data_IF_296436909051
#
_entry.id   IF_296436909051
#
_cell.length_a   1.000
_cell.length_b   1.000
_cell.length_c   1.000
_cell.angle_alpha   90.00
_cell.angle_beta   90.00
_cell.angle_gamma   90.00
#
_symmetry.space_group_name_H-M   'P 1'
#
loop_
_entity.id
_entity.type
_entity.pdbx_description
1 polymer ?
#
# COMPACT_ATOMS: atom_id res chain seq x y z
N UNK A 1 29.96 14.23 3.64
CA UNK A 1 29.93 13.75 2.34
C UNK A 1 28.82 13.49 2.38
N UNK A 2 27.93 14.48 1.40
CA UNK A 2 26.45 14.83 1.38
C UNK A 2 25.98 14.33 0.36
N UNK A 3 25.17 12.65 0.77
CA UNK A 3 24.66 12.56 -0.34
C UNK A 3 22.98 13.01 -0.34
N UNK A 4 22.99 14.03 -0.71
CA UNK A 4 21.47 14.86 -1.36
C UNK A 4 21.65 14.31 -2.57
N UNK A 5 20.20 13.30 -2.14
CA UNK A 5 19.41 12.00 -3.71
C UNK A 5 18.88 13.65 -4.24
N UNK A 6 19.14 14.46 -4.89
CA UNK A 6 18.14 15.55 -5.20
C UNK A 6 17.31 14.86 -6.81
N UNK A 7 16.01 15.00 -5.63
CA UNK A 7 14.70 14.10 -6.44
C UNK A 7 14.42 15.26 -7.21
N UNK A 8 14.37 14.96 -9.20
CA UNK A 8 13.96 15.67 -10.02
C UNK A 8 12.36 15.26 -10.31
N UNK A 9 12.01 16.09 -10.41
CA UNK A 9 10.25 15.72 -10.16
C UNK A 9 9.94 16.61 -11.11
N UNK A 10 9.41 15.82 -12.13
CA UNK A 10 8.51 16.34 -14.14
C UNK A 10 7.14 17.26 -12.97
N UNK A 11 6.61 18.00 -13.33
CA UNK A 11 5.47 18.69 -12.86
C UNK A 11 4.06 17.47 -12.95
N UNK A 12 3.70 16.45 -13.61
CA UNK A 12 2.82 15.40 -13.43
C UNK A 12 3.31 14.01 -13.38
N UNK A 13 4.00 13.65 -13.07
CA UNK A 13 4.91 12.13 -12.90
C UNK A 13 5.26 12.20 -11.73
N UNK A 14 4.86 10.58 -11.37
CA UNK A 14 4.83 9.74 -10.27
C UNK A 14 6.74 10.54 -10.12
N UNK A 15 6.82 10.52 -8.80
CA UNK A 15 8.30 10.63 -8.09
C UNK A 15 9.21 9.12 -8.33
N UNK A 16 9.89 9.42 -8.13
CA UNK A 16 11.27 8.36 -8.48
C UNK A 16 12.00 8.07 -7.20
N UNK A 17 12.05 6.95 -6.62
CA UNK A 17 13.44 6.87 -5.42
C UNK A 17 14.50 6.09 -5.80
N UNK A 18 15.30 6.39 -5.52
CA UNK A 18 16.75 5.23 -6.43
C UNK A 18 17.05 4.08 -5.64
N UNK A 19 16.52 3.51 -4.93
CA UNK A 19 16.66 2.66 -3.91
C UNK A 19 16.63 0.88 -3.99
N UNK A 20 16.71 1.03 -5.44
CA UNK A 20 16.70 -0.39 -5.97
C UNK A 20 17.95 -1.33 -5.60
N UNK A 21 18.95 -0.90 -5.15
CA UNK A 21 20.52 -1.35 -4.78
C UNK A 21 20.36 -1.67 -3.62
N UNK A 22 21.13 -1.29 -2.75
CA UNK A 22 21.91 -1.40 -1.33
C UNK A 22 21.67 -0.55 -0.56
N UNK A 23 21.28 0.39 -1.11
CA UNK A 23 20.59 2.16 -0.29
C UNK A 23 19.54 1.77 0.90
N UNK A 24 19.21 1.23 0.85
CA UNK A 24 18.23 0.75 2.08
C UNK A 24 19.17 -0.01 3.45
N UNK A 25 20.36 -0.65 2.96
CA UNK A 25 21.37 -1.64 3.70
C UNK A 25 21.33 -1.24 5.15
N UNK A 26 21.77 0.48 5.62
CA UNK A 26 21.80 0.83 7.06
C UNK A 26 20.73 1.06 7.48
N UNK A 27 19.35 0.55 6.90
CA UNK A 27 18.04 0.56 7.65
C UNK A 27 17.23 -0.90 7.84
N UNK A 28 18.03 -2.03 7.67
CA UNK A 28 17.60 -3.39 7.77
C UNK A 28 18.62 -4.03 8.78
N UNK A 29 17.78 -4.30 10.12
CA UNK A 29 17.72 -5.04 10.95
C UNK A 29 17.62 -5.86 11.20
N UNK A 30 16.79 -6.76 10.81
CA UNK A 30 16.17 -8.29 11.03
C UNK A 30 16.61 -9.26 9.80
N UNK A 31 16.41 -10.16 10.03
CA UNK A 31 16.91 -11.16 8.74
C UNK A 31 15.59 -10.94 7.65
N UNK A 32 14.45 -10.98 7.48
CA UNK A 32 13.43 -10.63 6.90
C UNK A 32 13.70 -9.32 5.66
N UNK A 33 14.54 -8.45 6.64
CA UNK A 33 14.95 -7.42 5.91
C UNK A 33 16.07 -7.23 4.82
N UNK A 34 16.90 -8.00 5.98
CA UNK A 34 18.17 -8.50 4.80
C UNK A 34 17.82 -9.50 3.48
N UNK A 35 17.31 -10.18 4.22
CA UNK A 35 16.88 -11.27 2.73
C UNK A 35 16.06 -10.75 1.60
N UNK A 36 15.15 -10.04 1.79
CA UNK A 36 14.42 -9.12 0.88
C UNK A 36 15.32 -8.30 -0.06
N UNK A 37 16.51 -7.37 1.36
CA UNK A 37 17.70 -6.75 0.27
C UNK A 37 18.60 -7.26 -0.46
N UNK A 38 19.12 -8.41 -0.37
CA UNK A 38 19.77 -9.35 -0.98
C UNK A 38 19.53 -9.96 -2.48
N UNK A 39 18.31 -9.47 -2.75
CA UNK A 39 16.71 -9.50 -3.52
C UNK A 39 17.06 -8.58 -4.72
N UNK A 40 17.29 -8.59 -6.11
CA UNK A 40 17.23 -7.87 -6.92
C UNK A 40 16.15 -6.96 -6.97
N UNK A 41 16.35 -5.50 -6.54
CA UNK A 41 15.33 -4.21 -6.43
C UNK A 41 15.14 -2.99 -8.13
N UNK A 42 13.76 -2.60 -7.81
CA UNK A 42 13.93 -1.73 -8.60
C UNK A 42 13.81 -0.51 -8.05
N UNK A 43 13.70 0.63 -8.76
CA UNK A 43 14.13 2.13 -8.41
C UNK A 43 11.99 2.04 -7.81
N UNK A 44 11.67 2.52 -6.21
CA UNK A 44 10.34 2.67 -6.19
C UNK A 44 9.82 4.07 -6.82
N UNK A 45 8.36 3.71 -7.23
CA UNK A 45 7.94 5.12 -7.96
C UNK A 45 6.81 5.11 -6.44
N UNK A 46 6.82 6.84 -6.13
CA UNK A 46 5.58 7.57 -5.21
C UNK A 46 5.00 8.29 -5.43
N UNK A 47 3.97 8.47 -4.95
CA UNK A 47 2.80 9.89 -5.74
C UNK A 47 3.10 10.66 -5.27
N UNK A 48 3.05 12.07 -5.59
CA UNK A 48 3.57 12.99 -5.39
C UNK A 48 2.71 13.40 -3.73
N UNK A 49 3.63 14.10 -2.94
CA UNK A 49 3.28 15.13 -1.62
C UNK A 49 2.70 13.53 -0.62
N UNK A 50 2.85 12.24 -1.26
CA UNK A 50 2.79 11.07 -0.38
C UNK A 50 4.09 10.75 0.66
N UNK A 51 4.69 11.08 0.59
CA UNK A 51 6.11 10.67 1.04
C UNK A 51 6.28 12.06 1.22
N UNK A 52 7.10 12.15 2.98
CA UNK A 52 7.82 13.03 3.32
C UNK A 52 9.15 13.14 3.63
N UNK A 53 10.28 13.87 3.82
CA UNK A 53 11.55 13.76 4.84
C UNK A 53 11.34 13.01 5.77
N UNK A 54 10.78 13.79 6.69
CA UNK A 54 10.61 13.65 7.97
C UNK A 54 10.17 11.78 8.14
N UNK A 55 8.81 11.45 6.90
CA UNK A 55 9.25 10.00 7.04
C UNK A 55 9.86 9.06 7.25
N UNK A 56 10.94 9.42 5.93
CA UNK A 56 11.77 8.70 5.37
C UNK A 56 12.71 8.49 6.58
N UNK A 57 13.52 10.10 7.11
CA UNK A 57 14.21 10.82 8.19
C UNK A 57 13.85 9.21 9.21
N UNK A 58 12.49 9.08 10.00
CA UNK A 58 12.26 8.93 11.04
C UNK A 58 12.67 7.37 10.91
N UNK A 59 13.06 6.39 10.12
CA UNK A 59 13.73 5.09 9.82
C UNK A 59 12.87 4.04 10.18
N UNK A 60 11.60 4.45 10.61
CA UNK A 60 10.78 3.22 11.07
C UNK A 60 10.34 2.35 10.14
N UNK A 61 10.92 1.05 10.89
CA UNK A 61 10.30 -0.13 10.14
C UNK A 61 9.26 -0.47 9.50
N UNK A 62 8.13 -0.02 9.35
CA UNK A 62 6.99 0.32 8.19
C UNK A 62 7.33 0.68 6.96
N UNK A 63 8.16 2.39 7.58
CA UNK A 63 8.19 2.81 5.80
C UNK A 63 9.47 2.02 5.53
N UNK A 64 10.40 1.42 6.18
CA UNK A 64 11.90 1.09 5.56
C UNK A 64 11.20 -0.61 4.54
N UNK A 65 10.22 -1.07 5.62
CA UNK A 65 9.71 -2.42 4.95
C UNK A 65 8.68 -2.34 3.54
N UNK A 66 8.08 -0.92 3.86
CA UNK A 66 6.91 -0.67 3.11
C UNK A 66 8.11 -0.49 1.51
N UNK A 67 9.01 0.21 1.64
CA UNK A 67 10.15 0.72 0.75
C UNK A 67 10.59 -0.99 -0.03
N UNK A 68 11.22 -1.79 1.08
CA UNK A 68 11.39 -3.12 0.61
C UNK A 68 10.69 -3.91 -0.27
N UNK A 69 9.37 -4.05 0.01
CA UNK A 69 8.08 -4.75 -0.56
C UNK A 69 8.13 -3.64 -1.71
N UNK A 70 8.10 -2.55 -1.84
CA UNK A 70 7.56 -1.64 -3.20
C UNK A 70 8.90 -2.06 -4.22
N UNK A 71 10.27 -2.38 -3.62
CA UNK A 71 11.37 -2.13 -4.68
C UNK A 71 11.36 -3.59 -5.44
N UNK A 72 11.02 -4.64 -4.15
CA UNK A 72 11.05 -5.96 -4.70
C UNK A 72 10.39 -6.79 -4.94
N UNK A 73 8.81 -6.16 -4.46
CA UNK A 73 7.99 -7.83 -5.25
C UNK A 73 6.89 -7.67 -6.08
N UNK A 74 6.61 -8.40 -6.07
CA UNK A 74 5.37 -8.44 -7.28
C UNK A 74 4.00 -7.66 -7.32
N UNK A 75 3.66 -7.36 -8.77
CA UNK A 75 2.38 -6.62 -8.38
C UNK A 75 1.01 -7.61 -8.30
N UNK A 76 0.82 -7.16 -7.32
CA UNK A 76 -0.75 -7.53 -7.31
C UNK A 76 -1.85 -7.21 -8.23
N UNK A 77 -2.15 -7.95 -8.72
CA UNK A 77 -3.02 -7.52 -10.12
C UNK A 77 -4.56 -7.25 -9.94
N UNK A 78 -5.30 -7.39 -8.53
CA UNK A 78 -5.94 -6.73 -7.85
C UNK A 78 -5.89 -6.25 -7.05
N UNK A 79 -5.19 -5.11 -6.80
CA UNK A 79 -4.96 -4.60 -5.59
C UNK A 79 -5.31 -5.02 -4.43
N UNK A 80 -5.29 -4.70 -2.74
CA UNK A 80 -5.81 -5.53 -1.84
C UNK A 80 -7.08 -4.73 -1.81
N UNK A 81 -7.99 -4.80 -0.64
CA UNK A 81 -8.44 -4.44 -0.15
C UNK A 81 -9.00 -3.32 0.15
N UNK A 82 -7.60 -3.29 1.29
CA UNK A 82 -6.99 -1.76 1.71
C UNK A 82 -6.84 -0.56 1.17
N UNK A 83 -5.86 -1.51 0.12
CA UNK A 83 -5.69 -0.01 -1.13
C UNK A 83 -6.94 0.37 -1.93
N UNK A 84 -7.89 -0.54 -2.35
CA UNK A 84 -9.34 -0.47 -3.01
C UNK A 84 -10.07 0.55 -2.09
N UNK A 85 -9.84 0.13 -0.80
CA UNK A 85 -11.02 1.12 0.13
C UNK A 85 -10.36 2.81 0.26
N UNK A 86 -8.60 2.79 0.45
CA UNK A 86 -8.07 3.95 0.86
C UNK A 86 -7.14 4.40 -0.25
N UNK A 87 -7.27 3.73 -1.46
CA UNK A 87 -6.34 4.58 -2.14
C UNK A 87 -4.73 4.01 -1.86
N UNK A 88 -4.13 3.73 -3.17
CA UNK A 88 -2.56 3.21 -3.81
C UNK A 88 -1.99 5.01 -3.24
N UNK A 89 -1.65 4.75 -2.00
CA UNK A 89 -0.80 5.66 -1.30
C UNK A 89 0.38 5.18 -0.20
N UNK A 90 1.42 5.44 0.04
CA UNK A 90 2.15 6.40 -1.12
C UNK A 90 2.50 6.01 -2.51
N UNK A 91 2.06 4.85 -2.63
CA UNK A 91 2.83 3.81 -3.70
C UNK A 91 1.82 3.89 -4.81
N UNK A 92 1.74 3.66 -6.27
CA UNK A 92 1.03 4.16 -7.21
C UNK A 92 0.77 2.33 -7.22
N UNK A 93 1.84 1.60 -6.84
CA UNK A 93 0.96 -0.12 -7.18
C UNK A 93 1.03 -1.08 -5.89
N UNK A 94 -0.08 -1.92 -6.08
CA UNK A 94 -0.27 -2.48 -4.82
C UNK A 94 1.05 -3.62 -5.16
N UNK A 95 2.12 -3.95 -4.68
CA UNK A 95 3.08 -5.26 -4.22
C UNK A 95 3.08 -5.62 -2.84
N UNK A 96 3.32 -7.17 -3.54
CA UNK A 96 3.56 -8.29 -2.21
C UNK A 96 4.89 -8.50 -2.44
N UNK A 97 5.54 -9.33 -1.58
CA UNK A 97 7.19 -10.44 -2.03
C UNK A 97 6.33 -11.64 -0.63
N UNK A 98 6.00 -12.55 -1.19
CA UNK A 98 5.90 -13.94 -0.66
C UNK A 98 6.87 -14.30 0.36
N UNK A 99 5.87 -14.64 1.23
CA UNK A 99 7.04 -15.40 2.29
C UNK A 99 7.45 -14.15 3.58
N UNK A 100 7.03 -12.92 3.45
CA UNK A 100 7.41 -11.97 4.09
C UNK A 100 6.11 -11.32 4.80
N UNK A 101 6.90 -10.54 5.59
CA UNK A 101 5.95 -9.58 5.93
C UNK A 101 4.29 -9.87 6.42
N UNK A 102 3.89 -11.39 6.45
CA UNK A 102 2.23 -12.02 6.81
C UNK A 102 1.84 -11.65 5.40
N UNK A 103 2.62 -11.68 4.35
CA UNK A 103 2.23 -11.39 2.70
C UNK A 103 1.55 -9.84 2.60
N UNK A 104 1.56 -9.27 3.71
CA UNK A 104 1.16 -7.38 3.11
C UNK A 104 1.67 -7.07 2.45
N UNK A 105 0.67 -6.07 1.93
CA UNK A 105 1.20 -5.17 0.55
C UNK A 105 2.21 -4.03 1.20
N UNK A 106 3.25 -3.27 0.08
CA UNK A 106 4.09 -2.47 0.73
C UNK A 106 3.18 -0.83 1.09
N UNK A 107 2.02 -0.91 0.20
CA UNK A 107 0.93 0.46 0.70
C UNK A 107 0.58 -0.02 2.26
N UNK A 108 0.03 -0.82 2.43
CA UNK A 108 -0.35 -1.44 4.10
C UNK A 108 0.33 -1.43 4.99
N UNK A 109 1.91 -2.20 4.42
CA UNK A 109 3.09 -1.98 5.48
C UNK A 109 3.39 -0.22 5.93
N UNK A 110 3.41 0.51 5.05
CA UNK A 110 3.76 1.79 5.22
C UNK A 110 2.50 2.38 6.20
N UNK A 111 1.23 2.07 5.93
CA UNK A 111 0.87 2.61 6.90
C UNK A 111 -0.02 2.13 8.13
N UNK A 112 1.27 0.97 8.54
CA UNK A 112 1.18 0.10 9.84
C UNK A 112 -0.57 -0.55 9.64
N UNK A 113 -1.31 -0.62 8.41
CA UNK A 113 -2.06 -1.56 8.12
C UNK A 113 -2.15 -2.50 7.86
N UNK A 114 -0.77 -3.88 8.22
CA UNK A 114 -0.42 -5.23 7.39
C UNK A 114 -1.41 -6.10 7.92
N UNK A 115 -1.99 -6.20 9.32
CA UNK A 115 -2.61 -6.84 9.60
C UNK A 115 -4.24 -7.22 8.71
N UNK A 116 -4.44 -5.80 8.38
CA UNK A 116 -5.61 -5.59 7.46
C UNK A 116 -5.63 -5.83 6.25
N UNK A 117 -4.44 -6.11 5.54
CA UNK A 117 -4.14 -6.39 4.31
C UNK A 117 -4.75 -7.67 3.75
N UNK A 118 -6.25 -7.70 3.59
CA UNK A 118 -6.51 -9.42 2.73
C UNK A 118 -6.66 -9.31 1.55
N UNK A 119 -5.59 -10.46 0.75
CA UNK A 119 -5.45 -10.66 -0.69
C UNK A 119 -6.91 -10.56 -0.99
N UNK A 120 -6.96 -9.94 -2.52
CA UNK A 120 -7.92 -10.24 -3.43
C UNK A 120 -7.51 -11.73 -3.98
N UNK A 121 -7.95 -13.15 -3.56
CA UNK A 121 -7.41 -14.02 -4.52
C UNK A 121 -8.57 -14.10 -5.37
N UNK A 122 -8.38 -13.49 -6.53
CA UNK A 122 -8.57 -14.17 -7.82
C UNK A 122 -7.83 -14.56 -8.54
N UNK A 123 -7.00 -15.84 -8.34
CA UNK A 123 -6.15 -16.81 -9.11
C UNK A 123 -6.40 -16.67 -10.09
N UNK A 124 -6.12 -16.08 -11.45
CA UNK A 124 -6.35 -16.24 -12.45
C UNK A 124 -5.18 -17.18 -12.80
N UNK A 125 -5.13 -18.23 -12.18
CA UNK A 125 -4.57 -19.86 -13.63
C UNK A 125 -5.28 -19.47 -14.76
N UNK A 126 -5.19 -18.65 -15.57
CA UNK A 126 -5.71 -18.87 -16.97
C UNK A 126 -4.53 -18.11 -17.73
N UNK A 127 -3.93 -19.34 -19.00
CA UNK A 127 -2.92 -19.43 -20.14
C UNK A 127 -2.65 -17.97 -20.56
N UNK A 128 -1.46 -17.51 -20.74
CA UNK A 128 -0.98 -16.38 -21.88
C UNK A 128 -1.57 -16.13 -22.94
N UNK A 129 -2.69 -15.72 -23.03
CA UNK A 129 -2.87 -15.16 -24.96
C UNK A 129 -2.44 -13.72 -25.10
N UNK A 130 -0.76 -14.53 -25.61
CA UNK A 130 -0.70 -13.26 -26.37
C UNK A 130 -1.56 -13.02 -27.60
N UNK A 131 -2.14 -11.84 -28.32
CA UNK A 131 -2.01 -11.28 -29.19
C UNK A 131 -2.79 -9.83 -29.04
N UNK A 132 -2.10 -8.72 -28.75
CA UNK A 132 -2.60 -7.82 -29.38
C UNK A 132 -2.62 -7.80 -30.86
N UNK A 133 -4.12 -7.72 -31.42
CA UNK A 133 -4.26 -6.95 -32.70
C UNK A 133 -5.10 -5.76 -32.90
N UNK A 134 -4.66 -5.09 -33.30
CA UNK A 134 -5.39 -3.69 -33.08
C UNK A 134 -6.39 -3.39 -33.76
N UNK A 135 -7.32 -2.25 -34.14
CA UNK A 135 -8.85 -2.20 -34.21
C UNK A 135 -8.74 -2.33 -35.55
N UNK A 136 -9.45 -2.70 -36.72
CA UNK A 136 -9.28 -2.43 -37.95
C UNK A 136 -10.80 -1.90 -38.18
N UNK A 137 -10.93 -0.56 -38.83
CA UNK A 137 -12.42 0.13 -39.05
C UNK A 137 -13.37 -0.59 -40.48
N UNK A 138 -14.13 -0.14 -40.51
CA UNK A 138 -15.49 -0.90 -41.37
C UNK A 138 -16.27 -2.37 -41.16
N UNK A 139 -17.20 -2.37 -40.83
CA UNK A 139 -18.37 -1.47 -41.70
C UNK A 139 -19.83 -1.39 -41.32
N UNK A 140 -20.66 -0.78 -40.87
CA UNK A 140 -21.67 -0.11 -40.88
C UNK A 140 -22.81 -1.91 -41.40
N UNK A 141 -23.76 -1.91 -40.67
CA UNK A 141 -25.12 -1.70 -40.76
C UNK A 141 -26.12 -2.14 -40.27
N UNK A 142 -27.16 -1.20 -39.22
CA UNK A 142 -28.20 -1.80 -38.31
C UNK A 142 -29.54 -2.82 -40.14
N UNK A 143 -30.28 -3.22 -39.34
CA UNK A 143 -31.85 -2.51 -39.65
C UNK A 143 -32.28 -3.08 -37.95
N UNK A 144 -32.87 -1.78 -37.31
CA UNK A 144 -34.35 -1.68 -37.33
C UNK A 144 -35.31 -2.40 -36.41
N UNK A 145 -36.23 -2.06 -35.26
CA UNK A 145 -37.78 -2.56 -35.29
C UNK A 145 -37.56 -3.76 -34.31
N UNK A 146 -38.34 -3.54 -33.05
CA UNK A 146 -39.84 -3.71 -32.48
C UNK A 146 -39.69 -2.90 -30.95
N UNK A 147 -40.24 -2.16 -30.86
CA UNK A 147 -41.37 -1.54 -30.18
C UNK A 147 -41.92 -2.85 -29.09
N UNK A 148 -42.04 -2.81 -27.62
CA UNK A 148 -43.10 -2.67 -26.87
C UNK A 148 -42.43 -2.92 -25.35
N UNK A 149 -42.93 -1.78 -24.54
CA UNK A 149 -42.83 -1.88 -23.10
C UNK A 149 -44.20 -2.17 -22.44
N UNK A 150 -44.94 -2.79 -21.53
CA UNK A 150 -45.18 -2.51 -20.63
C UNK A 150 -44.98 -3.18 -18.61
N UNK A 151 -45.88 -3.15 -17.82
CA UNK A 151 -46.55 -2.05 -17.44
C UNK A 151 -45.99 -1.45 -16.00
N UNK A 152 -46.04 -0.76 -15.22
CA UNK A 152 -45.83 -0.05 -13.97
C UNK A 152 -47.17 -0.59 -13.06
N UNK A 153 -45.87 -1.22 -12.03
CA UNK A 153 -47.28 -1.36 -10.59
C UNK A 153 -46.09 -0.71 -9.64
N UNK A 154 -46.21 0.40 -8.87
CA UNK A 154 -47.23 1.26 -7.70
C UNK A 154 -46.50 0.56 -6.28
N UNK A 155 -45.86 1.85 -6.41
CA UNK A 155 -45.28 2.00 -4.56
C UNK A 155 -46.46 2.14 -3.49
N UNK A 156 -46.65 1.65 -2.42
CA UNK A 156 -47.09 2.85 -1.50
C UNK A 156 -45.63 2.82 -0.61
N UNK A 157 -44.37 3.61 -0.31
CA UNK A 157 -45.45 5.11 1.11
C UNK A 157 -45.27 4.48 2.07
N UNK A 158 -44.14 4.57 2.65
CA UNK A 158 -43.55 5.00 4.17
C UNK A 158 -42.44 5.57 4.29
N UNK A 159 -42.81 7.04 4.52
CA UNK A 159 -41.40 7.89 5.02
C UNK A 159 -41.61 7.97 6.64
N UNK A 160 -41.27 8.63 7.33
CA UNK A 160 -39.95 8.15 7.90
C UNK A 160 -39.92 8.46 9.49
N UNK A 161 -38.56 7.53 10.49
CA UNK A 161 -38.52 7.95 11.96
C UNK A 161 -36.49 7.84 12.07
N UNK A 162 -36.64 8.92 12.50
CA UNK A 162 -35.71 9.50 13.33
C UNK A 162 -35.90 10.51 14.06
N UNK A 163 -35.92 10.52 15.21
CA UNK A 163 -34.31 9.79 16.36
C UNK A 163 -34.64 9.57 17.73
N UNK A 164 -33.36 9.35 18.64
CA UNK A 164 -32.80 10.69 19.10
C UNK A 164 -31.65 10.27 19.39
N UNK A 165 -30.67 11.27 19.34
CA UNK A 165 -29.19 11.05 19.75
C UNK A 165 -29.12 10.42 21.28
N UNK A 166 -27.60 10.28 21.63
CA UNK A 166 -27.04 10.31 22.56
C UNK A 166 -25.19 10.16 22.39
N UNK A 167 -24.80 11.58 22.45
CA UNK A 167 -23.41 11.37 22.86
C UNK A 167 -22.63 10.70 24.13
N UNK A 168 -21.79 9.58 23.60
CA UNK A 168 -20.65 9.75 24.66
C UNK A 168 -19.15 9.01 24.52
N UNK A 169 -17.90 10.45 24.04
CA UNK A 169 -17.28 10.33 24.54
C UNK A 169 -16.17 8.82 25.10
N UNK A 170 -15.61 8.40 25.09
CA UNK A 170 -14.82 7.52 25.52
C UNK A 170 -13.19 6.96 25.38
N UNK A 171 -12.62 8.20 25.52
CA UNK A 171 -11.36 7.97 26.00
C UNK A 171 -10.61 6.95 26.89
N UNK A 172 -10.07 6.04 26.22
CA UNK A 172 -9.24 5.10 27.46
C UNK A 172 -7.44 5.72 26.68
N UNK A 173 -7.24 6.48 27.66
CA UNK A 173 -5.55 6.71 27.93
C UNK A 173 -5.72 5.16 28.87
N UNK A 174 -4.70 4.83 28.00
CA UNK A 174 -3.64 3.69 28.92
C UNK A 174 -2.33 4.58 29.57
N UNK A 175 -2.95 4.75 31.19
CA UNK A 175 -1.90 4.66 31.63
C UNK A 175 -0.71 3.85 31.73
N UNK A 176 -0.24 3.94 32.37
CA UNK A 176 1.94 4.05 32.73
C UNK A 176 1.51 2.23 33.58
N UNK A 177 2.26 1.07 33.34
CA UNK A 177 2.31 0.59 34.88
C UNK A 177 4.49 0.88 34.24
N UNK A 178 4.61 2.11 35.62
CA UNK A 178 5.90 2.32 35.76
C UNK A 178 6.13 0.97 37.32
N UNK A 179 7.00 0.03 36.95
CA UNK A 179 7.82 -0.49 38.35
C UNK A 179 9.14 -0.75 37.32
N UNK A 180 10.41 -0.15 37.85
CA UNK A 180 10.88 0.12 39.64
C UNK A 180 11.65 -1.05 39.17
N UNK A 181 13.49 -0.47 39.34
CA UNK A 181 14.33 -1.47 39.82
C UNK A 181 15.99 -1.08 39.05
N UNK A 182 16.80 0.45 39.28
CA UNK A 182 17.29 0.77 40.01
C UNK A 182 19.00 0.30 40.04
N UNK A 183 19.75 0.82 40.25
CA UNK A 183 21.18 0.76 40.75
C UNK A 183 22.14 0.70 39.01
N UNK A 184 22.79 1.33 38.55
CA UNK A 184 23.87 2.45 39.16
C UNK A 184 25.25 1.69 38.38
N UNK A 185 26.13 2.62 37.56
CA UNK A 185 27.45 2.52 37.98
C UNK A 185 28.63 1.28 38.05
N UNK A 186 29.01 0.95 36.69
CA UNK A 186 30.39 1.65 36.06
C UNK A 186 31.49 0.55 36.11
N UNK A 187 32.73 0.55 35.70
CA UNK A 187 33.39 0.58 34.67
C UNK A 187 33.95 -0.61 33.83
N UNK A 188 34.77 -0.35 32.36
CA UNK A 188 35.29 -1.24 31.32
C UNK A 188 36.59 -1.07 32.09
N UNK A 189 36.93 -2.49 32.16
CA UNK A 189 38.26 -2.98 32.08
C UNK A 189 39.37 -3.09 31.28
N UNK A 190 40.11 -2.74 29.99
CA UNK A 190 40.34 -3.44 28.97
C UNK A 190 41.93 -4.28 29.34
N UNK A 191 42.64 -5.13 29.09
CA UNK A 191 43.86 -5.33 29.68
C UNK A 191 44.25 -6.23 28.18
#
# INVERSE_FOLDING_TARGET
MDNAACVQAQPNRNSVLPIGGQQLAPYCHNALQLALLAMPGNPVLFVRNSITTAEVESMQAPYINGLLIQSRGILVEDSCGECRRHGLRPFPDCRRVEGHFDNSCGNCKWRDHGILCVRSDRSHSGPVSRQRNPPSLHSRASPERSLTPPPHHASPDRSPTSPPSADLKHSRRREALLLCGASEDEPIVVE
#
